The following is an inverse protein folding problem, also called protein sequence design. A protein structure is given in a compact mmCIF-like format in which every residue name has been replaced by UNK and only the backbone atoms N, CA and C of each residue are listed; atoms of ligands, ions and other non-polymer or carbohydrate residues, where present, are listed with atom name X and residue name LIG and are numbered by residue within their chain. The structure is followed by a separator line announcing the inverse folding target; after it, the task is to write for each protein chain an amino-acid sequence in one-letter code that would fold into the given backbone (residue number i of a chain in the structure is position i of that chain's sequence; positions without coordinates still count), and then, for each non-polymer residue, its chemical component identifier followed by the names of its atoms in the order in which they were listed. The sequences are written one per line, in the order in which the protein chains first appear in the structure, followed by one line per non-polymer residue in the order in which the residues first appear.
data_IF_513603707678
#
_entry.id   IF_513603707678
#
_cell.length_a   1.000
_cell.length_b   1.000
_cell.length_c   1.000
_cell.angle_alpha   90.00
_cell.angle_beta   90.00
_cell.angle_gamma   90.00
#
_symmetry.space_group_name_H-M   'P 1'
#
loop_
_entity.id
_entity.type
_entity.pdbx_description
1 polymer ?
#
# COMPACT_ATOMS: atom_id res chain seq x y z
N UNK A 1 9.82 -35.03 4.77
CA UNK A 1 10.04 -33.89 3.62
C UNK A 1 8.89 -32.92 4.08
N UNK A 2 9.28 -31.63 4.93
CA UNK A 2 8.37 -30.71 5.13
C UNK A 2 8.10 -29.68 4.04
N UNK A 3 6.99 -29.38 3.91
CA UNK A 3 6.48 -28.07 2.86
C UNK A 3 7.50 -26.93 3.28
N UNK A 4 8.45 -26.26 2.79
CA UNK A 4 8.93 -24.97 2.96
C UNK A 4 7.61 -24.11 2.36
N UNK A 5 6.51 -24.08 3.51
CA UNK A 5 5.94 -22.71 3.60
C UNK A 5 6.33 -21.71 2.46
N UNK A 6 6.18 -20.52 1.59
CA UNK A 6 6.33 -19.36 1.22
C UNK A 6 6.99 -18.82 2.45
N UNK A 7 8.30 -18.24 2.11
CA UNK A 7 8.74 -17.09 3.23
C UNK A 7 8.03 -16.20 3.77
N UNK A 8 7.42 -15.52 2.77
CA UNK A 8 6.23 -14.72 2.47
C UNK A 8 5.70 -14.93 1.71
N UNK A 9 4.23 -14.82 1.81
CA UNK A 9 2.69 -15.20 0.82
C UNK A 9 3.44 -13.95 -0.79
N UNK A 10 3.64 -15.05 -1.96
CA UNK A 10 3.30 -14.45 -3.74
C UNK A 10 3.10 -13.12 -3.60
N UNK A 11 1.61 -12.55 -2.88
CA UNK A 11 0.91 -11.43 -3.20
C UNK A 11 1.32 -10.10 -2.04
N UNK A 12 2.35 -10.88 -1.08
CA UNK A 12 2.91 -9.53 -0.31
C UNK A 12 4.62 -9.85 -0.85
N UNK A 13 5.57 -10.50 -2.11
CA UNK A 13 6.71 -10.31 -2.35
C UNK A 13 7.01 -8.96 -3.11
N UNK A 14 5.90 -8.30 -3.96
CA UNK A 14 6.40 -7.20 -4.67
C UNK A 14 6.48 -5.88 -3.09
N UNK A 15 5.80 -5.74 -2.02
CA UNK A 15 5.63 -4.42 -1.04
C UNK A 15 6.92 -4.93 -0.42
N UNK A 16 7.22 -6.53 -0.44
CA UNK A 16 8.00 -6.46 0.77
C UNK A 16 10.03 -6.06 -0.08
N UNK A 17 9.69 -6.18 -1.58
CA UNK A 17 10.75 -6.11 -2.42
C UNK A 17 10.91 -4.33 -2.37
N UNK A 18 9.52 -3.39 -2.51
CA UNK A 18 10.19 -2.10 -2.40
C UNK A 18 10.53 -1.50 -1.04
N UNK A 19 9.80 -2.36 -0.30
CA UNK A 19 10.46 -1.69 0.97
C UNK A 19 12.02 -2.18 1.49
N UNK A 20 12.51 -3.07 1.03
CA UNK A 20 13.76 -3.47 0.51
C UNK A 20 14.72 -2.13 0.10
N UNK A 21 14.13 -2.01 -1.32
CA UNK A 21 14.78 -0.96 -2.01
C UNK A 21 14.70 0.79 -1.13
N UNK A 22 13.74 0.86 -0.48
CA UNK A 22 13.98 2.12 0.04
C UNK A 22 14.61 2.02 1.29
N UNK A 23 14.96 1.10 1.51
CA UNK A 23 16.28 0.93 2.64
C UNK A 23 17.67 1.21 1.96
N UNK A 24 17.70 1.35 0.75
CA UNK A 24 18.58 1.61 -0.58
C UNK A 24 18.78 2.64 -1.04
N UNK A 25 18.80 3.95 -0.61
CA UNK A 25 18.90 5.33 -0.88
C UNK A 25 19.56 5.46 -1.85
N UNK A 26 20.79 4.62 -2.09
CA UNK A 26 21.57 4.64 -3.33
C UNK A 26 21.39 4.39 -4.66
N UNK A 27 20.51 3.43 -4.51
CA UNK A 27 19.47 2.59 -5.57
C UNK A 27 18.32 3.19 -5.87
N UNK A 28 17.18 3.80 -5.14
CA UNK A 28 16.15 4.44 -5.73
C UNK A 28 16.12 5.46 -4.55
N UNK A 29 15.93 6.55 -5.27
CA UNK A 29 15.78 7.46 -5.03
C UNK A 29 14.11 7.77 -4.45
N UNK A 30 13.85 8.31 -3.00
CA UNK A 30 12.43 8.61 -2.40
C UNK A 30 11.43 8.62 -2.95
N UNK A 31 11.67 9.63 -4.02
CA UNK A 31 10.55 10.14 -4.94
C UNK A 31 9.95 8.58 -5.99
N UNK A 32 10.76 7.92 -6.30
CA UNK A 32 10.44 7.13 -7.03
C UNK A 32 9.80 5.73 -6.34
N UNK A 33 10.44 5.28 -5.13
CA UNK A 33 9.76 4.61 -4.11
C UNK A 33 8.11 5.04 -4.04
N UNK A 34 8.05 6.28 -3.53
CA UNK A 34 6.69 7.31 -3.48
C UNK A 34 5.80 6.65 -4.86
N UNK A 35 6.33 7.15 -6.05
CA UNK A 35 5.84 6.73 -7.13
C UNK A 35 5.13 5.46 -7.56
N UNK A 36 6.19 4.57 -7.23
CA UNK A 36 5.69 2.85 -7.00
C UNK A 36 4.67 2.47 -5.79
N UNK A 37 4.66 3.25 -4.89
CA UNK A 37 4.10 2.94 -4.32
C UNK A 37 2.44 3.36 -4.08
N UNK A 38 2.12 4.52 -4.82
CA UNK A 38 1.08 5.46 -5.20
C UNK A 38 0.10 4.29 -5.86
N UNK A 39 1.18 3.26 -7.24
CA UNK A 39 0.17 2.80 -8.20
C UNK A 39 -0.08 1.38 -7.74
N UNK A 40 0.05 1.29 -5.50
CA UNK A 40 -1.00 -0.20 -5.47
C UNK A 40 -2.27 0.49 -4.90
N UNK A 41 -3.18 -0.15 -5.03
CA UNK A 41 -4.84 -0.41 -4.63
C UNK A 41 -5.34 -0.74 -3.74
N UNK A 42 -5.52 -0.08 -1.96
CA UNK A 42 -5.43 1.34 -2.24
C UNK A 42 -3.82 2.14 -2.44
N UNK A 43 -3.51 2.99 -2.76
CA UNK A 43 -2.24 3.97 -2.43
C UNK A 43 -1.68 3.69 -1.49
N UNK A 44 -0.12 3.14 -1.19
CA UNK A 44 0.49 3.12 -0.20
C UNK A 44 1.29 4.34 -0.06
N UNK A 45 0.76 4.99 1.50
CA UNK A 45 1.70 6.36 1.88
C UNK A 45 2.84 5.96 2.61
N UNK A 46 4.31 6.14 1.65
CA UNK A 46 5.65 6.32 2.19
C UNK A 46 5.51 6.82 3.57
N UNK A 47 4.24 7.72 4.29
CA UNK A 47 4.98 8.58 5.35
C UNK A 47 3.69 7.60 6.75
N UNK A 48 3.45 6.73 6.20
CA UNK A 48 2.15 5.80 7.04
C UNK A 48 2.71 5.14 7.77
N UNK A 49 2.54 5.09 9.04
CA UNK A 49 3.03 4.27 10.47
C UNK A 49 2.98 2.43 9.98
N UNK A 50 2.09 2.18 8.73
CA UNK A 50 2.09 0.84 8.49
C UNK A 50 3.57 -0.01 7.29
N UNK A 51 4.10 1.60 6.84
CA UNK A 51 4.61 1.49 5.67
C UNK A 51 5.69 1.48 6.69
N UNK A 52 6.22 2.15 7.91
CA UNK A 52 7.17 2.40 8.98
C UNK A 52 7.10 0.98 9.41
N UNK A 53 6.41 0.64 10.07
CA UNK A 53 6.58 -1.27 10.81
C UNK A 53 6.54 -2.08 9.71
N UNK A 54 6.35 -2.06 8.79
CA UNK A 54 7.16 -3.01 7.24
C UNK A 54 8.45 -3.16 7.42
N UNK A 55 8.80 -1.85 7.07
CA UNK A 55 10.26 -1.80 7.41
C UNK A 55 11.20 -2.04 8.19
N UNK A 56 10.93 -1.68 9.37
CA UNK A 56 11.00 -2.07 10.84
C UNK A 56 11.13 -3.79 11.45
N UNK A 57 10.22 -4.45 10.64
CA UNK A 57 9.88 -5.76 10.84
C UNK A 57 11.07 -6.85 9.37
N UNK A 58 11.14 -5.68 8.54
CA UNK A 58 12.35 -6.07 7.88
C UNK A 58 13.64 -5.92 8.20
N UNK A 59 14.15 -4.96 8.57
CA UNK A 59 15.51 -4.58 9.42
C UNK A 59 15.40 -5.48 10.47
N UNK A 60 14.42 -5.76 11.50
CA UNK A 60 14.79 -7.04 12.38
C UNK A 60 15.08 -8.42 11.86
N UNK A 61 14.16 -8.45 10.99
CA UNK A 61 14.69 -10.00 9.69
C UNK A 61 16.00 -10.05 9.31
N UNK A 62 16.70 -8.81 9.11
CA UNK A 62 18.30 -8.85 8.52
C UNK A 62 19.05 -8.71 9.87
N UNK A 63 18.96 -8.18 11.33
CA UNK A 63 19.60 -8.37 12.49
C UNK A 63 19.23 -9.42 12.92
N UNK A 64 18.69 -10.40 12.52
CA UNK A 64 18.12 -11.53 13.78
C UNK A 64 19.20 -12.69 13.18
N UNK A 65 19.62 -13.13 14.41
CA UNK A 65 21.09 -14.09 14.60
C UNK A 65 20.70 -15.59 14.80
N UNK A 66 19.45 -16.22 15.50
CA UNK A 66 19.00 -17.07 15.86
C UNK A 66 17.72 -17.39 14.71
N UNK A 67 17.02 -18.79 14.72
CA UNK A 67 16.06 -19.03 13.93
C UNK A 67 14.95 -18.41 14.68
N UNK A 68 14.57 -18.47 15.79
CA UNK A 68 12.95 -18.13 16.35
C UNK A 68 12.90 -16.50 16.10
N UNK A 69 14.36 -15.83 16.18
CA UNK A 69 14.18 -14.63 16.18
C UNK A 69 14.12 -13.86 14.42
N UNK A 70 14.35 -14.84 13.67
CA UNK A 70 13.82 -14.45 11.93
C UNK A 70 12.50 -15.36 11.90
N UNK A 71 11.71 -16.09 12.36
CA UNK A 71 10.59 -16.47 12.80
C UNK A 71 10.34 -15.72 13.40
N UNK A 72 9.98 -15.00 14.29
CA UNK A 72 9.34 -13.70 14.78
C UNK A 72 9.16 -13.08 14.06
N UNK A 73 10.33 -12.43 13.13
CA UNK A 73 10.52 -11.48 12.60
C UNK A 73 9.44 -11.18 10.89
N UNK A 74 9.61 -13.04 10.43
CA UNK A 74 8.77 -13.34 9.38
C UNK A 74 7.44 -13.00 9.65
N UNK A 75 7.04 -13.63 10.56
CA UNK A 75 5.24 -13.26 11.40
C UNK A 75 5.13 -11.52 10.71
N UNK A 76 6.08 -10.87 11.70
CA UNK A 76 6.14 -9.34 11.84
C UNK A 76 5.57 -8.65 10.26
N UNK A 77 6.48 -9.13 9.44
CA UNK A 77 6.65 -8.89 7.94
C UNK A 77 5.19 -9.13 7.29
N UNK A 78 5.02 -10.52 7.50
CA UNK A 78 3.45 -10.90 7.24
C UNK A 78 2.24 -10.08 7.46
N UNK A 79 2.15 -9.96 9.25
CA UNK A 79 1.22 -9.07 9.55
C UNK A 79 1.23 -7.73 8.97
N UNK A 80 2.17 -6.91 8.55
CA UNK A 80 2.81 -5.21 8.95
C UNK A 80 2.11 -4.98 7.19
N UNK A 81 2.45 -6.56 6.15
CA UNK A 81 2.33 -6.48 5.25
C UNK A 81 0.87 -6.98 4.63
N UNK A 82 -0.08 -7.43 5.43
CA UNK A 82 -1.46 -7.51 5.26
C UNK A 82 -2.10 -6.48 5.84
N UNK A 83 -1.69 -5.76 7.06
CA UNK A 83 -2.15 -4.64 7.49
C UNK A 83 -2.10 -3.42 6.35
N UNK A 84 -0.70 -3.28 5.69
CA UNK A 84 -0.66 -2.18 4.89
C UNK A 84 -1.63 -2.36 3.58
N UNK A 85 -1.76 -3.65 2.98
CA UNK A 85 -2.75 -4.00 2.11
C UNK A 85 -3.94 -4.01 1.83
N UNK A 86 -4.68 -4.04 3.05
CA UNK A 86 -6.22 -4.02 3.56
C UNK A 86 -6.84 -3.19 4.13
N UNK A 87 -5.55 -2.03 4.34
CA UNK A 87 -6.00 -1.04 5.78
C UNK A 87 -6.20 -1.62 6.98
N UNK A 88 -6.18 -0.77 8.00
CA UNK A 88 -6.87 -0.74 9.29
C UNK A 88 -8.77 -1.12 9.20
N UNK A 89 -9.06 -1.95 10.25
CA UNK A 89 -10.35 -2.74 9.80
C UNK A 89 -11.03 -1.38 10.18
N UNK A 90 -11.41 -0.69 9.53
CA UNK A 90 -12.54 0.53 10.00
C UNK A 90 -11.91 2.08 9.13
N UNK A 91 -11.54 1.96 8.15
CA UNK A 91 -11.58 3.24 7.01
C UNK A 91 -11.93 3.21 6.00
N UNK A 92 -13.46 3.41 6.05
CA UNK A 92 -14.18 3.51 4.84
C UNK A 92 -13.44 4.78 4.02
N UNK A 93 -13.21 4.44 2.98
CA UNK A 93 -12.81 5.55 2.05
C UNK A 93 -13.78 7.07 2.38
N UNK A 94 -13.51 8.21 2.99
CA UNK A 94 -14.44 9.32 2.26
C UNK A 94 -14.76 8.68 1.08
N UNK A 95 -16.29 9.04 0.56
CA UNK A 95 -17.26 8.91 -0.28
C UNK A 95 -17.16 10.09 -0.72
N UNK A 96 -16.33 10.54 -1.97
CA UNK A 96 -16.55 12.32 -2.31
C UNK A 96 -17.12 11.66 -3.51
N UNK A 97 -18.43 11.77 -3.60
CA UNK A 97 -19.36 11.78 -4.91
C UNK A 97 -18.67 13.28 -5.35
N UNK A 98 -17.56 13.33 -6.06
CA UNK A 98 -17.52 14.37 -7.07
C UNK A 98 -19.03 14.77 -7.43
N UNK A 99 -19.91 16.02 -6.98
CA UNK A 99 -21.15 16.16 -7.53
C UNK A 99 -20.55 16.64 -9.04
N UNK A 100 -21.11 15.50 -10.57
CA UNK A 100 -21.25 15.93 -11.33
C UNK A 100 -22.00 16.87 -11.62
N UNK A 101 -21.70 18.09 -11.34
CA UNK A 101 -22.96 19.52 -11.56
C UNK A 101 -22.83 19.16 -13.16
N UNK A 102 -24.14 18.62 -13.25
CA UNK A 102 -24.33 18.45 -14.95
C UNK A 102 -24.98 20.27 -14.82
N UNK A 103 -24.20 20.86 -16.36
CA UNK A 103 -24.56 22.18 -16.21
C UNK A 103 -26.09 21.80 -16.93
N UNK A 104 -27.03 22.68 -16.50
CA UNK A 104 -28.64 22.77 -16.90
C UNK A 104 -28.18 22.78 -18.17
N UNK A 105 -28.96 22.16 -18.66
CA UNK A 105 -29.30 22.11 -20.15
C UNK A 105 -30.43 23.36 -20.40
N UNK A 106 -29.89 24.41 -21.08
CA UNK A 106 -31.04 25.73 -21.11
C UNK A 106 -31.72 25.40 -22.54
N UNK A 107 -32.69 24.73 -22.12
CA UNK A 107 -34.12 24.51 -22.96
C UNK A 107 -33.96 25.41 -23.92
N UNK A 108 -33.95 25.87 -25.14
CA UNK A 108 -34.92 26.80 -25.97
C UNK A 108 -36.63 26.69 -26.06
N UNK A 109 -37.21 27.73 -25.26
CA UNK A 109 -38.56 27.39 -25.52
C UNK A 109 -38.73 27.47 -27.36
N UNK A 110 -39.93 26.84 -27.34
CA UNK A 110 -40.78 26.84 -28.46
C UNK A 110 -41.91 27.98 -28.74
N UNK A 111 -42.06 28.81 -29.14
CA UNK A 111 -43.13 29.60 -29.56
C UNK A 111 -43.76 30.62 -29.35
N UNK A 112 -43.60 32.20 -30.13
CA UNK A 112 -44.79 32.78 -30.02
C UNK A 112 -44.42 33.25 -31.28
N UNK A 113 -45.42 33.15 -32.53
CA UNK A 113 -45.80 33.74 -33.29
C UNK A 113 -47.35 33.81 -33.25
N UNK A 114 -48.55 35.07 -33.20
CA UNK A 114 -49.76 35.07 -33.00
C UNK A 114 -49.88 36.57 -32.01
#
# INVERSE_FOLDING_TARGET
MTPRSPLVPVALRPVVLIARMAALPELTQPEDIARILATFTPPIDPASPEWAALRAALDRYDTARDQTACDAARRQIVLAAVTLLLGPPGHSPPETPARCRVPAQRTPSPGRHG
#
